data_IF_771839088447
#
_entry.id   IF_771839088447
#
_cell.length_a   1.000
_cell.length_b   1.000
_cell.length_c   1.000
_cell.angle_alpha   90.00
_cell.angle_beta   90.00
_cell.angle_gamma   90.00
#
_symmetry.space_group_name_H-M   'P 1'
#
loop_
_entity.id
_entity.type
_entity.pdbx_description
1 polymer ?
#
# COMPACT_ATOMS: atom_id res chain seq x y z
N UNK A 1 18.57 -5.55 -0.45
CA UNK A 1 18.48 -6.86 -0.29
C UNK A 1 16.84 -7.02 0.08
N UNK A 2 16.67 -7.38 -0.42
CA UNK A 2 14.78 -7.80 -0.14
C UNK A 2 15.34 -8.77 1.16
N UNK A 3 14.62 -8.43 2.52
CA UNK A 3 14.45 -9.50 3.69
C UNK A 3 13.71 -10.64 3.45
N UNK A 4 14.63 -11.41 3.84
CA UNK A 4 13.42 -12.90 4.26
C UNK A 4 12.04 -12.92 4.71
N UNK A 5 11.28 -13.68 4.34
CA UNK A 5 10.03 -13.41 5.47
C UNK A 5 10.24 -13.53 6.80
N UNK A 6 11.28 -14.76 7.33
CA UNK A 6 11.29 -15.02 8.74
C UNK A 6 12.32 -13.34 8.65
N UNK A 7 13.06 -12.89 8.55
CA UNK A 7 13.56 -11.28 8.77
C UNK A 7 12.56 -10.24 8.97
N UNK A 8 11.62 -10.51 7.81
CA UNK A 8 10.33 -9.57 7.99
C UNK A 8 9.35 -9.70 9.31
N UNK A 9 8.99 -10.74 9.56
CA UNK A 9 8.50 -11.38 10.96
C UNK A 9 8.96 -10.71 12.04
N UNK A 10 10.32 -10.57 12.13
CA UNK A 10 10.99 -10.16 13.40
C UNK A 10 11.11 -8.74 13.17
N UNK A 11 10.65 -7.93 12.31
CA UNK A 11 10.57 -6.57 11.99
C UNK A 11 9.03 -6.15 12.74
N UNK A 12 8.02 -7.52 12.63
CA UNK A 12 6.92 -7.04 13.52
C UNK A 12 6.92 -6.98 14.86
N UNK A 13 6.52 -5.82 15.64
CA UNK A 13 6.30 -5.65 17.24
C UNK A 13 5.15 -6.93 17.71
N UNK A 14 4.74 -7.58 16.53
CA UNK A 14 3.30 -8.39 16.46
C UNK A 14 3.75 -10.05 16.08
N UNK A 15 4.78 -10.18 16.50
CA UNK A 15 4.94 -11.97 16.21
C UNK A 15 4.22 -12.91 16.28
N UNK A 16 3.08 -12.50 16.91
CA UNK A 16 1.98 -13.80 17.35
C UNK A 16 0.91 -13.93 16.33
N UNK A 17 0.62 -12.48 15.87
CA UNK A 17 -0.24 -12.43 14.78
C UNK A 17 -0.51 -12.71 13.57
N UNK A 18 -0.11 -14.04 13.50
CA UNK A 18 0.52 -14.90 11.93
C UNK A 18 -0.88 -14.83 11.30
N UNK A 19 -1.07 -15.42 9.95
CA UNK A 19 -1.82 -15.63 8.79
C UNK A 19 -1.15 -15.37 7.60
N UNK A 20 -2.06 -17.01 6.79
CA UNK A 20 -1.53 -17.35 5.65
C UNK A 20 -1.86 -16.74 4.90
N UNK A 21 -0.89 -15.78 3.72
CA UNK A 21 -0.91 -15.25 2.99
C UNK A 21 -1.52 -15.72 1.29
N UNK A 22 -1.64 -14.72 0.85
CA UNK A 22 -1.91 -15.43 -1.14
C UNK A 22 -1.67 -16.46 -1.73
N UNK A 23 -0.03 -16.39 -1.10
CA UNK A 23 0.98 -17.10 -1.51
C UNK A 23 1.35 -18.16 -1.11
N UNK A 24 0.23 -18.95 0.49
CA UNK A 24 0.45 -19.88 1.02
C UNK A 24 1.59 -19.56 1.56
N UNK A 25 2.34 -18.37 2.14
CA UNK A 25 2.97 -18.58 3.18
C UNK A 25 3.08 -17.72 4.36
N UNK A 26 3.21 -18.54 6.05
CA UNK A 26 2.93 -17.47 6.98
C UNK A 26 3.36 -15.85 6.64
N UNK A 27 2.89 -15.26 7.25
CA UNK A 27 3.15 -13.62 7.58
C UNK A 27 2.89 -13.16 8.98
N UNK A 28 3.53 -12.02 9.45
CA UNK A 28 2.86 -11.46 10.40
C UNK A 28 1.96 -10.20 9.98
N UNK A 29 1.42 -9.20 11.29
CA UNK A 29 1.00 -7.87 10.96
C UNK A 29 2.15 -7.14 10.95
N UNK A 30 2.22 -6.09 9.72
CA UNK A 30 3.72 -5.28 9.76
C UNK A 30 3.11 -4.05 9.27
N UNK A 31 3.62 -3.15 9.44
CA UNK A 31 3.39 -1.22 9.14
C UNK A 31 1.74 -1.10 9.08
N UNK A 32 1.53 -0.97 7.84
CA UNK A 32 -0.10 -0.44 7.64
C UNK A 32 -1.19 -1.59 8.63
N UNK A 33 -1.22 -2.44 9.10
CA UNK A 33 -1.74 -3.21 9.47
C UNK A 33 -1.20 -3.68 11.12
N UNK A 34 -0.32 -3.44 11.55
CA UNK A 34 -0.43 -2.89 12.81
C UNK A 34 -0.40 -1.75 13.39
N UNK A 35 -0.30 -0.66 12.60
CA UNK A 35 -1.36 0.47 13.27
C UNK A 35 -2.84 0.29 13.06
N UNK A 36 -3.63 -0.05 12.20
CA UNK A 36 -5.07 -1.04 12.41
C UNK A 36 -5.34 -1.74 13.87
N UNK A 37 -4.23 -2.77 14.14
CA UNK A 37 -4.53 -3.53 14.98
C UNK A 37 -4.21 -2.48 16.51
N UNK A 38 -3.29 -1.45 16.48
CA UNK A 38 -2.88 -0.54 17.48
C UNK A 38 -4.20 0.20 18.02
N UNK A 39 -5.04 0.63 16.71
CA UNK A 39 -6.49 1.56 16.57
C UNK A 39 -7.37 1.25 17.60
N UNK A 40 -7.23 -0.23 16.74
CA UNK A 40 -8.46 -1.17 17.49
C UNK A 40 -8.07 -1.86 19.30
N UNK A 41 -6.66 -1.75 19.87
CA UNK A 41 -6.10 -1.90 20.90
C UNK A 41 -6.53 -1.33 21.85
N UNK A 42 -6.45 0.29 21.52
CA UNK A 42 -6.84 1.31 21.98
C UNK A 42 -8.20 1.97 21.84
N UNK A 43 -9.22 1.69 21.30
CA UNK A 43 -10.11 1.54 20.87
C UNK A 43 -10.54 3.08 20.23
N UNK A 44 -9.63 3.13 19.37
CA UNK A 44 -10.06 4.07 18.25
C UNK A 44 -10.93 4.14 16.92
N UNK A 45 -10.54 2.27 16.86
CA UNK A 45 -11.55 2.08 16.00
C UNK A 45 -11.92 0.35 16.73
N UNK A 46 -13.62 0.59 16.63
CA UNK A 46 -14.40 -0.44 17.54
C UNK A 46 -14.06 -1.92 16.67
N UNK A 47 -14.24 -3.44 17.23
CA UNK A 47 -14.40 -4.50 16.34
C UNK A 47 -15.17 -4.72 15.45
N UNK A 48 -16.41 -3.83 16.04
CA UNK A 48 -17.76 -3.92 14.62
C UNK A 48 -17.35 -3.05 13.67
N UNK A 49 -16.60 -1.92 13.91
CA UNK A 49 -16.41 -1.50 12.41
C UNK A 49 -15.14 -2.01 11.39
N UNK A 50 -13.78 -2.77 12.29
CA UNK A 50 -13.13 -4.19 11.29
C UNK A 50 -14.38 -4.99 11.04
N UNK A 51 -15.29 -5.13 11.40
CA UNK A 51 -16.07 -6.40 11.08
C UNK A 51 -16.91 -5.91 10.01
N UNK A 52 -17.25 -4.74 9.94
CA UNK A 52 -18.19 -4.21 8.85
C UNK A 52 -17.10 -3.77 7.86
N UNK A 53 -15.73 -3.36 7.97
CA UNK A 53 -15.14 -3.15 7.14
C UNK A 53 -15.14 -4.33 6.25
N UNK A 54 -14.87 -5.70 7.18
CA UNK A 54 -14.34 -6.87 6.39
C UNK A 54 -15.78 -7.58 5.30
N UNK A 55 -16.82 -7.17 6.06
CA UNK A 55 -18.17 -7.97 4.98
C UNK A 55 -18.54 -7.14 4.25
N UNK A 56 -18.29 -5.65 3.75
CA UNK A 56 -18.46 -4.93 2.79
C UNK A 56 -17.44 -5.29 1.83
N UNK A 57 -16.16 -6.12 1.92
CA UNK A 57 -14.74 -6.36 1.46
C UNK A 57 -14.99 -7.91 0.59
N UNK A 58 -16.03 -8.85 1.61
CA UNK A 58 -16.10 -10.08 1.79
C UNK A 58 -16.36 -10.74 -0.31
N UNK A 59 -17.45 -9.84 -0.60
CA UNK A 59 -17.81 -10.16 -2.24
C UNK A 59 -17.63 -9.46 -3.21
N UNK A 60 -16.52 -8.71 -3.33
CA UNK A 60 -16.56 -8.14 -4.44
C UNK A 60 -16.33 -8.67 -5.55
N UNK A 61 -16.57 -8.33 -6.42
CA UNK A 61 -16.80 -8.97 -8.36
C UNK A 61 -15.48 -8.62 -8.61
N UNK A 62 -14.79 -9.91 -9.43
CA UNK A 62 -13.47 -9.70 -9.88
C UNK A 62 -13.02 -8.20 -10.71
N UNK A 63 -14.27 -7.82 -11.68
CA UNK A 63 -14.11 -6.41 -11.89
C UNK A 63 -13.86 -5.26 -11.51
N UNK A 64 -13.86 -5.09 -10.10
CA UNK A 64 -13.08 -4.49 -9.33
C UNK A 64 -11.66 -4.44 -9.02
N UNK A 65 -11.16 -5.38 -9.31
CA UNK A 65 -9.29 -5.38 -8.65
C UNK A 65 -8.71 -4.37 -10.42
N UNK A 66 -7.99 -3.70 -9.65
CA UNK A 66 -7.00 -2.75 -10.52
C UNK A 66 -6.30 -3.57 -11.59
N UNK A 67 -5.51 -4.80 -11.39
CA UNK A 67 -5.08 -5.58 -11.62
C UNK A 67 -5.77 -6.15 -12.78
N UNK A 68 -6.65 -6.50 -12.84
CA UNK A 68 -7.92 -6.79 -13.94
C UNK A 68 -8.33 -5.60 -14.79
N UNK A 69 -8.22 -4.17 -14.49
CA UNK A 69 -8.54 -3.47 -15.65
C UNK A 69 -8.23 -3.24 -16.67
N UNK A 70 -9.01 -3.28 -18.05
CA UNK A 70 -8.55 -2.97 -19.55
C UNK A 70 -7.93 -2.18 -19.62
N UNK A 71 -8.04 -0.56 -19.27
CA UNK A 71 -7.37 0.46 -19.51
C UNK A 71 -6.71 0.74 -18.31
N UNK A 72 -6.01 -0.03 -17.40
CA UNK A 72 -4.95 0.45 -16.47
C UNK A 72 -3.74 -0.92 -16.69
N UNK A 73 -3.72 -1.10 -18.12
CA UNK A 73 -2.64 -1.80 -18.54
C UNK A 73 -1.63 -0.76 -19.25
N UNK A 74 -0.27 -1.40 -19.17
CA UNK A 74 0.94 -0.76 -19.50
C UNK A 74 0.72 -0.49 -21.95
N UNK A 75 0.71 0.05 -22.05
CA UNK A 75 0.52 0.50 -23.47
C UNK A 75 2.02 0.68 -23.63
N UNK A 76 1.88 -0.03 -25.12
CA UNK A 76 3.09 0.52 -26.15
C UNK A 76 2.78 0.76 -27.30
N UNK A 77 3.04 2.23 -28.15
CA UNK A 77 2.37 2.93 -29.21
C UNK A 77 2.87 2.45 -30.56
N UNK A 78 2.67 3.00 -30.99
CA UNK A 78 3.05 2.66 -32.70
C UNK A 78 4.03 3.30 -33.15
N UNK A 79 5.49 2.19 -33.48
CA UNK A 79 6.72 2.96 -33.71
C UNK A 79 6.69 3.79 -34.97
N UNK A 80 7.69 5.02 -34.32
CA UNK A 80 7.92 6.59 -35.49
C UNK A 80 9.62 6.06 -35.48
N UNK A 81 9.78 6.03 -37.28
CA UNK A 81 11.10 6.62 -37.44
C UNK A 81 11.96 7.79 -36.22
N UNK A 82 12.76 7.56 -35.98
CA UNK A 82 13.61 9.02 -35.33
C UNK A 82 14.87 9.30 -36.14
N UNK A 83 15.39 9.73 -36.20
CA UNK A 83 16.72 10.21 -36.85
C UNK A 83 17.90 11.37 -35.99
N UNK A 84 17.96 10.55 -35.11
CA UNK A 84 19.20 10.80 -33.90
C UNK A 84 20.68 11.17 -34.76
N UNK A 85 21.51 12.26 -35.43
CA UNK A 85 22.64 12.35 -35.71
C UNK A 85 22.60 11.38 -37.34
N UNK A 86 23.22 10.84 -37.43
CA UNK A 86 23.25 10.16 -38.87
C UNK A 86 22.75 8.54 -38.31
N UNK A 87 22.29 8.48 -37.72
CA UNK A 87 21.34 7.18 -37.08
C UNK A 87 20.03 7.41 -37.23
N UNK A 88 19.49 6.03 -37.49
CA UNK A 88 18.27 6.40 -37.65
C UNK A 88 17.50 4.93 -36.72
N UNK A 89 16.68 5.40 -35.58
CA UNK A 89 15.81 4.53 -34.61
C UNK A 89 14.22 4.36 -35.17
N UNK A 90 14.00 3.40 -34.27
CA UNK A 90 12.28 2.91 -34.40
C UNK A 90 12.35 3.42 -32.92
N UNK A 91 11.22 4.48 -33.01
CA UNK A 91 11.17 5.12 -31.21
C UNK A 91 9.20 4.71 -31.26
N UNK A 92 9.58 4.04 -30.10
CA UNK A 92 8.25 3.82 -29.57
C UNK A 92 8.72 4.87 -27.80
N UNK A 93 6.75 4.36 -27.57
CA UNK A 93 6.67 4.81 -25.96
C UNK A 93 6.13 3.78 -25.28
N UNK A 94 6.26 3.81 -24.05
CA UNK A 94 5.77 2.99 -22.95
C UNK A 94 4.77 3.70 -22.13
N UNK A 95 3.69 3.64 -22.49
CA UNK A 95 2.87 4.47 -21.25
C UNK A 95 2.29 3.48 -20.13
N UNK A 96 2.54 4.14 -18.79
CA UNK A 96 2.07 3.67 -17.45
C UNK A 96 0.78 4.11 -16.75
N UNK A 97 0.54 3.44 -16.44
CA UNK A 97 -1.46 3.68 -15.91
C UNK A 97 -0.83 4.54 -14.05
N UNK A 98 -1.28 5.65 -13.82
CA UNK A 98 -0.85 5.88 -12.82
C UNK A 98 -2.51 6.51 -12.22
N UNK A 99 -2.90 5.99 -11.07
CA UNK A 99 -3.98 6.68 -10.04
C UNK A 99 -3.73 7.65 -8.86
N UNK A 100 -4.36 8.42 -8.31
CA UNK A 100 -4.16 9.43 -7.17
C UNK A 100 -5.49 9.40 -6.32
N UNK A 101 -5.59 9.24 -5.40
CA UNK A 101 -6.38 9.21 -4.52
C UNK A 101 -6.12 10.29 -3.32
N UNK A 102 -7.02 11.10 -3.09
CA UNK A 102 -6.87 12.33 -1.91
C UNK A 102 -7.46 12.17 -0.67
N UNK A 103 -6.61 12.53 0.31
CA UNK A 103 -7.29 12.57 1.60
C UNK A 103 -6.81 14.20 2.05
N UNK A 104 -8.05 15.04 1.64
CA UNK A 104 -7.77 16.51 1.67
C UNK A 104 -7.75 16.78 2.95
N UNK A 105 -8.26 16.00 4.13
CA UNK A 105 -8.37 16.87 5.17
C UNK A 105 -7.36 16.49 5.87
N UNK A 106 -6.67 15.38 5.47
CA UNK A 106 -5.03 15.45 5.81
C UNK A 106 -3.93 15.85 4.77
N UNK A 107 -4.12 15.95 4.01
CA UNK A 107 -3.10 16.79 2.98
C UNK A 107 -2.18 15.40 2.60
N UNK A 108 -2.89 14.60 2.69
CA UNK A 108 -1.66 13.25 2.47
C UNK A 108 -2.93 12.94 0.76
N UNK A 109 -1.51 11.91 -0.26
CA UNK A 109 -1.80 11.50 -1.23
C UNK A 109 -1.64 10.21 -1.19
N UNK A 110 -2.45 9.38 -1.82
CA UNK A 110 -1.87 7.88 -2.68
C UNK A 110 -2.07 7.70 -3.81
N UNK A 111 -0.99 7.31 -4.19
CA UNK A 111 -0.73 7.11 -5.48
C UNK A 111 -0.55 5.79 -5.98
N UNK A 112 -1.40 4.87 -6.70
CA UNK A 112 -1.37 3.49 -7.01
C UNK A 112 -0.55 4.00 -8.88
N UNK A 113 1.00 3.31 -8.36
CA UNK A 113 1.60 3.06 -10.05
C UNK A 113 1.03 1.69 -10.86
N UNK A 114 0.73 1.11 -11.91
CA UNK A 114 0.63 0.15 -12.83
C UNK A 114 2.02 -0.01 -13.49
N UNK A 115 2.85 -1.06 -13.01
CA UNK A 115 4.17 -1.32 -13.10
C UNK A 115 4.19 -2.80 -13.48
N UNK A 116 5.74 -3.02 -14.10
CA UNK A 116 5.61 -4.73 -14.82
C UNK A 116 6.14 -5.49 -12.82
N UNK A 117 5.75 -6.52 -13.05
CA UNK A 117 6.22 -7.55 -11.94
C UNK A 117 7.90 -7.96 -12.56
N UNK A 118 8.33 -7.49 -11.02
CA UNK A 118 9.97 -8.27 -11.23
C UNK A 118 10.31 -9.60 -10.83
N UNK A 119 10.91 -9.93 -12.43
CA UNK A 119 10.97 -11.31 -12.21
C UNK A 119 9.90 -12.51 -12.36
N UNK A 120 8.49 -11.92 -12.90
CA UNK A 120 7.33 -13.02 -12.96
C UNK A 120 6.90 -12.33 -14.42
N UNK A 121 5.48 -12.95 -15.00
CA UNK A 121 4.59 -12.41 -15.47
C UNK A 121 3.68 -11.37 -15.36
N UNK A 122 2.99 -10.62 -16.03
CA UNK A 122 2.01 -9.47 -15.99
C UNK A 122 2.66 -8.35 -15.16
N UNK A 123 1.34 -7.28 -14.91
CA UNK A 123 1.64 -6.35 -14.16
C UNK A 123 1.07 -6.29 -12.64
N UNK A 124 1.91 -5.40 -12.04
CA UNK A 124 1.60 -5.00 -10.19
C UNK A 124 1.06 -3.23 -10.19
N UNK A 125 0.21 -3.24 -9.44
CA UNK A 125 0.06 -2.13 -8.72
C UNK A 125 1.00 -2.05 -7.74
N UNK A 126 1.47 -1.13 -7.59
CA UNK A 126 2.64 -0.28 -6.25
C UNK A 126 1.54 1.11 -5.66
N UNK A 127 1.38 0.49 -4.55
CA UNK A 127 0.90 2.35 -3.52
C UNK A 127 2.04 2.98 -3.03
N UNK A 128 1.47 3.96 -2.79
CA UNK A 128 3.01 5.07 -2.18
C UNK A 128 2.14 5.76 -1.51
N UNK A 129 2.12 5.81 -0.20
CA UNK A 129 1.47 6.91 0.51
C UNK A 129 2.40 8.37 -0.04
N UNK A 130 2.34 9.42 0.30
CA UNK A 130 2.88 10.64 0.11
C UNK A 130 2.26 11.34 1.01
N UNK A 131 3.53 11.51 1.92
CA UNK A 131 3.06 12.00 3.23
C UNK A 131 3.94 13.57 3.26
N UNK A 132 3.42 14.83 3.29
CA UNK A 132 3.83 16.19 2.51
C UNK A 132 5.71 15.90 4.46
N UNK A 133 6.15 16.06 3.81
CA UNK A 133 7.56 16.69 5.17
C UNK A 133 7.48 17.89 6.02
N UNK A 134 6.29 18.64 6.09
CA UNK A 134 5.77 19.50 6.87
C UNK A 134 4.72 18.34 8.14
N UNK A 135 4.60 17.08 7.74
CA UNK A 135 3.77 17.13 8.99
C UNK A 135 4.66 15.40 9.75
N UNK A 136 5.99 15.91 9.49
CA UNK A 136 6.66 14.88 10.39
C UNK A 136 7.15 15.61 11.31
N UNK A 137 6.80 14.90 12.59
CA UNK A 137 7.59 15.78 14.01
C UNK A 137 9.06 15.18 13.75
N UNK A 138 9.93 16.24 13.98
CA UNK A 138 11.85 16.56 14.17
C UNK A 138 11.62 17.31 15.25
N UNK A 139 13.37 17.23 15.86
CA UNK A 139 13.54 18.23 16.80
C UNK A 139 14.07 19.48 16.14
N UNK A 140 13.77 19.58 14.72
CA UNK A 140 14.14 21.08 14.51
C UNK A 140 13.58 20.74 12.58
N UNK A 141 12.55 22.03 12.35
CA UNK A 141 12.10 21.84 11.36
C UNK A 141 12.82 21.44 10.09
N UNK A 142 12.50 20.31 8.99
CA UNK A 142 12.96 20.32 8.31
C UNK A 142 13.47 21.25 6.70
N UNK A 143 12.16 21.87 6.58
CA UNK A 143 12.13 23.06 5.73
C UNK A 143 13.07 23.99 5.17
N UNK A 144 14.24 24.19 4.53
CA UNK A 144 14.89 25.16 3.85
C UNK A 144 16.76 24.76 4.71
N UNK A 145 16.32 23.50 5.14
CA UNK A 145 17.67 22.54 5.31
C UNK A 145 17.99 21.55 4.56
N UNK A 146 19.16 20.78 4.62
CA UNK A 146 19.37 19.20 4.39
C UNK A 146 18.58 18.31 5.67
N UNK A 147 18.59 17.53 5.28
CA UNK A 147 18.27 16.47 6.48
C UNK A 147 19.78 15.70 6.96
N UNK A 148 19.79 16.10 8.15
CA UNK A 148 21.19 15.45 8.79
C UNK A 148 21.70 13.91 8.39
N UNK A 149 22.73 13.16 8.85
CA UNK A 149 23.03 12.16 8.66
C UNK A 149 22.09 10.96 9.86
N UNK A 150 21.50 10.08 8.97
CA UNK A 150 20.40 9.18 9.14
C UNK A 150 19.44 10.07 10.23
N UNK A 151 19.13 11.11 10.32
CA UNK A 151 18.25 11.89 10.62
C UNK A 151 16.96 10.96 10.26
N UNK A 152 15.78 10.86 11.59
CA UNK A 152 14.85 10.67 10.95
C UNK A 152 13.75 11.38 12.08
N UNK A 153 12.14 11.52 10.89
CA UNK A 153 11.16 11.73 11.33
C UNK A 153 10.05 11.07 11.99
N UNK A 154 9.15 11.58 12.90
CA UNK A 154 7.77 10.39 12.99
C UNK A 154 6.88 10.98 12.46
N UNK A 155 5.82 10.37 12.05
CA UNK A 155 4.80 10.75 11.71
C UNK A 155 3.91 10.51 12.63
N UNK A 156 2.63 11.03 13.05
CA UNK A 156 1.79 10.75 13.90
C UNK A 156 0.71 10.72 14.07
N UNK A 157 0.14 9.18 13.97
CA UNK A 157 -0.89 8.88 14.23
C UNK A 157 -1.80 9.24 15.07
N UNK A 158 -2.91 9.74 15.13
CA UNK A 158 -4.23 9.97 15.97
C UNK A 158 -5.36 9.85 15.19
N UNK A 159 -6.71 9.98 16.43
CA UNK A 159 -7.63 9.50 16.35
C UNK A 159 -8.43 10.24 15.17
N UNK A 160 -7.79 11.02 14.48
CA UNK A 160 -8.19 11.61 13.07
C UNK A 160 -7.75 10.59 12.04
N UNK A 161 -6.73 10.07 12.28
CA UNK A 161 -6.28 9.24 10.79
C UNK A 161 -6.76 8.43 11.03
N UNK A 162 -8.40 7.50 11.73
CA UNK A 162 -9.13 6.40 11.64
C UNK A 162 -9.31 6.24 10.34
N UNK A 163 -10.11 7.10 9.57
CA UNK A 163 -10.71 7.11 8.42
C UNK A 163 -9.69 6.63 7.04
N UNK A 164 -8.51 7.47 7.69
CA UNK A 164 -6.82 7.27 6.72
C UNK A 164 -7.02 5.75 7.01
N UNK A 165 -7.22 4.77 7.54
CA UNK A 165 -6.53 3.83 8.01
C UNK A 165 -7.58 2.75 6.96
N UNK A 166 -8.51 2.51 7.66
CA UNK A 166 -9.66 2.02 6.80
C UNK A 166 -9.85 1.99 5.94
N UNK A 167 -9.79 3.59 4.88
CA UNK A 167 -9.62 3.32 3.65
C UNK A 167 -8.65 3.49 2.94
N UNK A 168 -7.36 2.89 3.71
CA UNK A 168 -6.22 2.62 2.97
C UNK A 168 -6.38 1.26 2.74
N UNK A 169 -7.41 0.17 3.88
CA UNK A 169 -6.90 -0.93 3.55
C UNK A 169 -8.72 -1.16 2.71
N UNK A 170 -9.64 -0.49 2.50
CA UNK A 170 -10.41 -0.73 1.09
C UNK A 170 -9.19 -0.75 0.03
N UNK A 171 -8.37 0.63 -0.12
CA UNK A 171 -7.28 0.75 -1.43
C UNK A 171 -6.87 -0.53 -1.39
N UNK A 172 -5.95 -1.30 -0.88
CA UNK A 172 -4.95 -2.10 -0.85
C UNK A 172 -5.71 -3.18 -1.21
N UNK A 173 -7.58 -3.29 -0.62
CA UNK A 173 -8.39 -4.82 -1.13
C UNK A 173 -8.63 -4.41 -2.70
N UNK A 174 -8.47 -3.91 -3.16
CA UNK A 174 -9.12 -3.39 -4.24
C UNK A 174 -7.56 -3.56 -5.40
N UNK A 175 -6.41 -3.67 -4.98
CA UNK A 175 -5.79 -3.52 -5.87
C UNK A 175 -5.16 -5.32 -6.88
N UNK A 176 -5.79 -6.34 -6.39
CA UNK A 176 -5.47 -7.39 -7.04
C UNK A 176 -6.25 -8.54 -6.23
N UNK A 177 -6.58 -9.65 -6.54
CA UNK A 177 -6.90 -10.56 -5.84
C UNK A 177 -6.37 -11.70 -4.87
N UNK A 178 -4.59 -10.93 -4.80
CA UNK A 178 -3.70 -11.57 -3.59
C UNK A 178 -3.55 -10.97 -2.73
N UNK A 179 -4.05 -9.50 -3.01
CA UNK A 179 -4.39 -8.04 -1.89
C UNK A 179 -5.42 -8.38 -1.09
N UNK A 180 -6.60 -8.48 -1.96
CA UNK A 180 -7.70 -8.54 -1.55
C UNK A 180 -7.98 -9.78 -0.41
N UNK A 181 -7.11 -11.10 -0.46
CA UNK A 181 -7.26 -12.30 0.43
C UNK A 181 -6.55 -11.61 1.26
N UNK A 182 -5.44 -11.71 1.72
CA UNK A 182 -4.48 -10.89 2.23
C UNK A 182 -5.21 -9.94 3.33
N UNK A 183 -5.64 -8.80 2.65
CA UNK A 183 -6.48 -7.90 3.66
C UNK A 183 -7.75 -8.69 4.52
N UNK A 184 -8.81 -9.45 3.98
CA UNK A 184 -9.40 -10.13 4.43
C UNK A 184 -8.79 -11.30 5.34
N UNK A 185 -7.87 -11.80 5.60
CA UNK A 185 -7.23 -12.30 6.48
C UNK A 185 -6.49 -11.48 7.81
N UNK A 186 -5.91 -10.59 7.52
CA UNK A 186 -5.26 -9.70 8.56
C UNK A 186 -6.90 -9.39 9.40
N UNK A 187 -8.06 -8.44 8.45
CA UNK A 187 -9.12 -8.13 9.60
C UNK A 187 -9.78 -9.13 10.17
N UNK A 188 -9.50 -10.62 9.85
CA UNK A 188 -9.81 -11.71 10.97
C UNK A 188 -8.61 -11.95 11.70
N UNK A 189 -7.59 -11.61 11.61
CA UNK A 189 -6.66 -11.73 12.58
C UNK A 189 -7.14 -10.92 13.72
N UNK A 190 -7.23 -9.16 13.15
CA UNK A 190 -7.33 -8.12 13.82
C UNK A 190 -8.87 -8.53 14.87
N UNK A 191 -9.66 -9.07 14.64
CA UNK A 191 -10.95 -9.72 14.70
C UNK A 191 -10.87 -10.37 16.29
N UNK A 192 -10.05 -11.41 15.60
CA UNK A 192 -9.81 -12.71 16.77
C UNK A 192 -8.92 -12.83 17.83
N UNK A 193 -7.79 -11.23 17.84
CA UNK A 193 -6.90 -10.64 18.88
C UNK A 193 -7.92 -10.52 19.98
N UNK A 194 -7.62 -11.13 20.57
CA UNK A 194 -8.90 -10.35 22.56
C UNK A 194 -7.28 -9.25 22.59
N UNK A 195 -8.29 -8.21 23.37
CA UNK A 195 -7.49 -7.70 24.40
C UNK A 195 -6.77 -7.37 25.27
N UNK A 196 -5.25 -7.26 25.20
CA UNK A 196 -4.42 -7.68 25.96
C UNK A 196 -4.47 -6.40 27.23
#
# INVERSE_FOLDING_TARGET
MRKTDKEKLSLSTLPTTEFIGANGKAKALYELSEFLYYFVQWGLISPIEIKALKDSLQNMPNNVFLSAQPDLQIVRNRSKSKKILDLTFQHLMVQYPLLVYSFDSLGILVEIVIREKQRAMGVQPMLYVCIPITHLNTPTPLLGRRAGLKECGSFILRAKHKDFLLELFKIFAILSPNHHHDILQILEVIICTKKT
#
